data_IF_192757942709
#
_entry.id   IF_192757942709
#
_cell.length_a   1.000
_cell.length_b   1.000
_cell.length_c   1.000
_cell.angle_alpha   90.00
_cell.angle_beta   90.00
_cell.angle_gamma   90.00
#
_symmetry.space_group_name_H-M   'P 1'
#
loop_
_entity.id
_entity.type
_entity.pdbx_description
1 polymer ?
#
# COMPACT_ATOMS: atom_id res chain seq x y z
N UNK A 1 28.01 -1.55 -17.56
CA UNK A 1 27.55 0.04 -17.76
C UNK A 1 26.52 0.47 -18.39
N UNK A 2 25.13 0.73 -17.83
CA UNK A 2 24.03 0.62 -19.23
C UNK A 2 23.99 2.31 -19.52
N UNK A 3 23.26 2.70 -20.70
CA UNK A 3 24.36 3.83 -21.36
C UNK A 3 23.28 4.72 -20.64
N UNK A 4 23.65 6.53 -21.08
CA UNK A 4 22.77 7.44 -20.61
C UNK A 4 21.75 7.67 -21.09
N UNK A 5 20.90 6.72 -22.41
CA UNK A 5 19.83 6.92 -22.41
C UNK A 5 19.09 5.76 -21.83
N UNK A 6 19.80 4.63 -21.22
CA UNK A 6 19.15 3.80 -20.25
C UNK A 6 19.06 4.07 -19.14
N UNK A 7 20.02 4.62 -17.91
CA UNK A 7 19.21 5.35 -16.94
C UNK A 7 18.53 6.41 -16.89
N UNK A 8 18.15 7.19 -18.07
CA UNK A 8 17.13 8.25 -18.01
C UNK A 8 15.98 7.78 -18.56
N UNK A 9 15.38 6.51 -18.97
CA UNK A 9 14.29 5.68 -19.35
C UNK A 9 13.44 5.92 -18.17
N UNK A 10 12.36 5.99 -18.78
CA UNK A 10 10.82 6.16 -17.88
C UNK A 10 10.99 4.87 -17.25
N UNK A 11 10.69 3.58 -17.85
CA UNK A 11 10.73 2.89 -17.15
C UNK A 11 12.02 2.22 -15.93
N UNK A 12 12.92 2.73 -16.26
CA UNK A 12 14.25 2.37 -15.12
C UNK A 12 13.38 3.86 -14.11
N UNK A 13 13.66 4.98 -14.32
CA UNK A 13 13.48 5.90 -12.98
C UNK A 13 12.13 5.62 -12.51
N UNK A 14 10.99 5.09 -12.72
CA UNK A 14 9.54 4.61 -12.38
C UNK A 14 10.38 3.47 -11.38
N UNK A 15 11.09 2.20 -11.32
CA UNK A 15 11.54 1.45 -11.05
C UNK A 15 12.37 1.60 -9.98
N UNK A 16 13.18 2.30 -10.07
CA UNK A 16 14.46 3.21 -9.50
C UNK A 16 13.59 3.74 -8.57
N UNK A 17 12.98 4.85 -8.82
CA UNK A 17 12.14 5.95 -7.98
C UNK A 17 11.09 5.06 -6.60
N UNK A 18 10.71 4.35 -7.42
CA UNK A 18 9.67 3.22 -6.39
C UNK A 18 10.44 2.45 -5.67
N UNK A 19 11.59 1.72 -6.14
CA UNK A 19 12.27 1.35 -4.72
C UNK A 19 12.79 2.08 -3.63
N UNK A 20 13.27 3.55 -3.99
CA UNK A 20 14.20 4.56 -3.22
C UNK A 20 12.79 4.70 -1.98
N UNK A 21 11.51 4.93 -3.03
CA UNK A 21 10.46 5.10 -1.98
C UNK A 21 10.19 3.82 -0.95
N UNK A 22 10.08 3.24 -1.59
CA UNK A 22 9.75 1.84 -0.41
C UNK A 22 10.86 1.46 0.35
N UNK A 23 12.48 1.72 -0.07
CA UNK A 23 13.13 1.31 1.20
C UNK A 23 13.47 2.80 2.48
N UNK A 24 12.66 4.14 1.71
CA UNK A 24 12.61 5.21 2.67
C UNK A 24 11.25 4.97 3.54
N UNK A 25 10.50 4.62 2.58
CA UNK A 25 9.27 4.08 3.49
C UNK A 25 9.25 3.24 5.27
N UNK A 26 10.03 2.04 4.38
CA UNK A 26 10.71 1.41 5.84
C UNK A 26 11.39 1.43 6.41
N UNK A 27 12.30 2.95 6.40
CA UNK A 27 13.21 3.31 7.19
C UNK A 27 12.43 3.90 7.88
N UNK A 28 11.62 4.80 7.86
CA UNK A 28 10.90 5.66 8.64
C UNK A 28 9.86 4.91 9.56
N UNK A 29 8.80 3.98 9.30
CA UNK A 29 8.37 3.41 9.91
C UNK A 29 8.89 2.35 10.96
N UNK A 30 10.15 2.19 10.22
CA UNK A 30 11.00 1.59 11.91
C UNK A 30 11.64 2.49 13.00
N UNK A 31 11.62 3.25 12.39
CA UNK A 31 12.44 4.80 13.42
C UNK A 31 11.29 5.31 14.18
N UNK A 32 9.87 5.47 13.32
CA UNK A 32 8.56 6.09 14.35
C UNK A 32 8.40 5.40 15.29
N UNK A 33 8.54 4.02 15.43
CA UNK A 33 8.33 3.80 17.07
C UNK A 33 6.92 3.45 17.31
N UNK A 34 6.18 3.34 16.16
CA UNK A 34 4.88 2.48 16.09
C UNK A 34 4.45 1.04 16.86
N UNK A 35 4.98 0.62 17.07
CA UNK A 35 5.22 -0.54 17.23
C UNK A 35 4.53 -1.90 15.98
N UNK A 36 4.82 -1.19 15.01
CA UNK A 36 4.42 -1.75 14.11
C UNK A 36 5.79 -1.88 12.80
N UNK A 37 5.85 -3.33 11.93
CA UNK A 37 6.54 -3.60 10.52
C UNK A 37 6.25 -2.58 9.77
N UNK A 38 6.88 -2.50 8.75
CA UNK A 38 6.76 -1.84 7.38
C UNK A 38 5.76 -2.79 6.65
N UNK A 39 6.02 -4.07 6.97
CA UNK A 39 5.14 -5.11 6.31
C UNK A 39 3.41 -4.79 7.04
N UNK A 40 3.61 -5.13 8.12
CA UNK A 40 2.22 -4.92 8.97
C UNK A 40 1.59 -3.02 8.83
N UNK A 41 2.28 -2.18 8.60
CA UNK A 41 1.70 -0.91 8.30
C UNK A 41 1.36 -1.19 7.04
N UNK A 42 1.34 -1.30 6.21
CA UNK A 42 1.28 -1.59 4.56
C UNK A 42 0.00 -2.25 4.40
N UNK A 43 -0.11 -3.15 5.37
CA UNK A 43 -0.94 -3.93 5.60
C UNK A 43 -2.59 -3.13 6.08
N UNK A 44 -1.91 -2.70 7.01
CA UNK A 44 -3.30 -2.07 7.45
C UNK A 44 -3.24 -0.93 6.60
N UNK A 45 -2.80 0.35 5.95
CA UNK A 45 -2.86 0.98 4.94
C UNK A 45 -4.12 0.53 4.10
N UNK A 46 -3.85 -0.74 3.34
CA UNK A 46 -4.45 -1.35 2.27
C UNK A 46 -5.93 -2.35 3.06
N UNK A 47 -6.24 -2.43 4.07
CA UNK A 47 -6.96 -2.88 4.61
C UNK A 47 -7.84 -1.22 4.75
N UNK A 48 -7.43 -0.16 5.24
CA UNK A 48 -8.11 1.11 5.33
C UNK A 48 -8.84 1.40 3.47
N UNK A 49 -7.80 1.01 2.63
CA UNK A 49 -8.33 1.73 1.38
C UNK A 49 -9.86 0.32 1.09
N UNK A 50 -9.56 -0.89 1.44
CA UNK A 50 -10.51 -2.19 0.79
C UNK A 50 -11.26 -2.46 2.33
N UNK A 51 -11.60 -1.48 2.88
CA UNK A 51 -12.34 -1.90 4.13
C UNK A 51 -13.55 -3.01 3.87
N UNK A 52 -13.91 -4.33 4.61
CA UNK A 52 -14.12 -5.16 4.63
C UNK A 52 -14.07 -6.38 3.19
N UNK A 53 -13.11 -6.45 2.80
CA UNK A 53 -12.50 -6.81 1.43
C UNK A 53 -11.76 -8.35 2.30
N UNK A 54 -12.40 -9.13 1.61
CA UNK A 54 -11.01 -10.92 1.76
C UNK A 54 -10.14 -10.54 2.36
N UNK A 55 -9.22 -11.09 3.13
CA UNK A 55 -8.24 -11.78 3.61
C UNK A 55 -7.01 -12.05 1.84
N UNK A 56 -7.61 -12.76 0.94
CA UNK A 56 -7.57 -13.26 -0.12
C UNK A 56 -6.95 -11.92 -1.24
N UNK A 57 -7.93 -10.94 -1.15
CA UNK A 57 -7.68 -9.83 -1.79
C UNK A 57 -6.70 -8.70 -1.14
N UNK A 58 -6.47 -8.48 -0.15
CA UNK A 58 -5.39 -7.97 0.78
C UNK A 58 -4.35 -8.29 0.39
N UNK A 59 -4.18 -9.55 0.40
CA UNK A 59 -2.71 -10.43 -0.33
C UNK A 59 -2.61 -10.35 -1.73
N UNK A 60 -3.38 -10.34 -2.19
CA UNK A 60 -3.33 -9.87 -3.77
C UNK A 60 -2.94 -8.30 -4.22
N UNK A 61 -3.63 -7.52 -3.53
CA UNK A 61 -3.23 -6.25 -4.07
C UNK A 61 -1.83 -5.92 -3.19
N UNK A 62 -1.18 -6.47 -2.10
CA UNK A 62 0.07 -6.15 -1.70
C UNK A 62 1.26 -6.91 -2.41
N UNK A 63 0.58 -8.37 -3.08
CA UNK A 63 1.64 -8.93 -3.81
C UNK A 63 2.79 -9.81 -3.07
N UNK A 64 2.16 -10.07 -2.31
CA UNK A 64 2.44 -11.40 -1.10
C UNK A 64 1.94 -12.23 -0.86
N UNK A 65 2.75 -13.27 -0.18
CA UNK A 65 1.96 -14.88 0.24
C UNK A 65 0.98 -14.40 0.88
N UNK A 66 0.03 -15.73 0.67
CA UNK A 66 -0.61 -15.86 2.06
C UNK A 66 -0.44 -16.43 3.57
N UNK A 67 0.56 -17.01 3.33
CA UNK A 67 0.73 -17.05 5.51
C UNK A 67 1.36 -15.85 5.56
N UNK A 68 1.98 -14.92 4.35
CA UNK A 68 2.57 -13.81 5.59
C UNK A 68 1.54 -12.69 5.21
N UNK A 69 0.61 -11.93 4.67
CA UNK A 69 -0.22 -11.59 5.34
C UNK A 69 -1.27 -12.04 6.05
N UNK A 70 -1.39 -13.68 6.77
CA UNK A 70 -1.90 -13.77 7.69
C UNK A 70 -1.49 -13.49 8.91
N UNK A 71 -0.07 -13.63 8.81
CA UNK A 71 1.17 -13.15 10.18
C UNK A 71 1.01 -11.84 10.31
N UNK A 72 0.87 -11.18 9.41
CA UNK A 72 0.43 -8.99 9.48
C UNK A 72 -0.74 -9.34 10.26
N UNK A 73 -1.98 -10.04 9.48
CA UNK A 73 -2.94 -9.97 10.35
C UNK A 73 -3.38 -9.66 11.62
N UNK A 74 -2.52 -11.42 11.76
CA UNK A 74 -3.09 -11.48 13.36
C UNK A 74 -2.14 -10.59 14.12
N UNK A 75 -0.66 -10.19 13.56
CA UNK A 75 -0.40 -9.10 14.39
C UNK A 75 -1.03 -7.50 14.61
N UNK A 76 -1.91 -7.62 13.76
CA UNK A 76 -3.07 -6.36 13.26
C UNK A 76 -4.25 -6.51 14.47
N UNK A 77 -4.55 -7.33 14.28
CA UNK A 77 -5.78 -8.42 15.24
C UNK A 77 -5.74 -7.77 16.43
N UNK A 78 -4.12 -8.35 17.01
CA UNK A 78 -4.15 -8.52 18.45
C UNK A 78 -3.49 -6.83 18.85
N UNK A 79 -3.39 -6.35 18.43
CA UNK A 79 -3.42 -4.68 18.64
C UNK A 79 -4.69 -3.87 18.64
N UNK A 80 -6.04 -4.90 18.18
CA UNK A 80 -7.40 -4.42 17.88
C UNK A 80 -7.28 -3.24 17.18
N UNK A 81 -6.73 -3.26 15.97
CA UNK A 81 -6.52 -2.28 14.73
C UNK A 81 -7.81 -2.68 13.59
N UNK A 82 -7.72 -4.29 13.91
CA UNK A 82 -8.82 -5.14 12.48
C UNK A 82 -9.38 -6.05 13.09
N UNK A 83 -10.38 -6.07 12.66
CA UNK A 83 -11.11 -7.71 13.04
C UNK A 83 -11.63 -8.17 11.89
N UNK A 84 -11.43 -10.17 11.67
CA UNK A 84 -12.02 -11.14 10.64
C UNK A 84 -13.42 -10.93 11.26
N UNK A 85 -13.85 -11.02 10.46
CA UNK A 85 -15.66 -10.96 10.20
C UNK A 85 -16.15 -12.33 8.92
N UNK A 86 -16.69 -13.41 9.31
CA UNK A 86 -16.77 -14.46 8.32
C UNK A 86 -17.93 -13.87 7.49
N UNK A 87 -17.57 -14.12 5.77
CA UNK A 87 -17.90 -13.69 4.78
C UNK A 87 -19.66 -14.26 4.90
N UNK A 88 -20.66 -13.81 4.70
CA UNK A 88 -21.90 -13.87 4.72
C UNK A 88 -21.78 -15.04 3.80
N UNK A 89 -21.35 -15.03 2.30
CA UNK A 89 -21.60 -15.95 1.19
C UNK A 89 -21.06 -16.67 1.44
N UNK A 90 -19.75 -16.60 1.80
CA UNK A 90 -18.49 -17.91 2.04
C UNK A 90 -18.07 -18.14 3.26
N UNK A 91 -18.38 -18.98 3.61
CA UNK A 91 -18.18 -19.60 5.02
C UNK A 91 -16.42 -19.79 5.41
N UNK A 92 -15.89 -20.22 3.84
CA UNK A 92 -14.19 -20.23 3.97
C UNK A 92 -13.41 -18.88 4.11
N UNK A 93 -13.76 -18.11 3.67
CA UNK A 93 -13.65 -16.63 3.81
C UNK A 93 -13.82 -15.59 4.81
N UNK A 94 -12.88 -15.27 4.97
CA UNK A 94 -12.40 -13.94 6.29
C UNK A 94 -12.74 -12.89 5.76
N UNK A 95 -13.54 -11.66 5.86
CA UNK A 95 -13.97 -10.11 5.65
C UNK A 95 -12.98 -9.61 6.69
N UNK A 96 -11.89 -8.45 6.05
CA UNK A 96 -10.89 -7.58 7.13
C UNK A 96 -11.63 -6.35 7.22
N UNK A 97 -11.76 -5.72 8.40
CA UNK A 97 -12.17 -4.32 8.60
C UNK A 97 -11.89 -3.73 9.99
N UNK A 98 -11.49 -2.73 9.43
CA UNK A 98 -10.88 -1.65 10.41
C UNK A 98 -11.71 -1.64 11.62
N UNK A 99 -11.28 -1.47 13.12
CA UNK A 99 -11.57 -1.40 14.37
C UNK A 99 -12.11 0.50 14.72
N UNK A 100 -12.58 0.91 15.12
CA UNK A 100 -12.87 2.05 15.76
C UNK A 100 -11.75 2.71 16.43
N UNK A 101 -10.78 2.14 17.34
CA UNK A 101 -8.70 1.85 17.29
C UNK A 101 -8.18 2.29 16.83
N UNK A 102 -8.35 2.11 15.73
CA UNK A 102 -7.44 1.90 14.27
C UNK A 102 -7.24 3.54 13.86
N UNK A 103 -8.20 4.18 13.99
CA UNK A 103 -7.91 5.55 13.33
C UNK A 103 -6.56 6.51 13.95
N UNK A 104 -6.01 6.66 15.03
CA UNK A 104 -4.83 7.15 15.82
C UNK A 104 -3.42 5.97 15.22
N UNK A 105 -3.64 4.74 14.82
CA UNK A 105 -2.65 4.58 14.19
C UNK A 105 -2.48 4.54 12.94
N UNK A 106 -3.57 4.81 11.99
CA UNK A 106 -3.58 4.97 10.67
C UNK A 106 -3.47 6.68 10.41
N UNK A 107 -3.90 7.42 11.19
CA UNK A 107 -3.32 8.96 10.85
C UNK A 107 -1.58 8.96 11.16
N UNK A 108 -1.17 8.56 12.10
CA UNK A 108 0.35 7.81 12.92
C UNK A 108 1.71 7.65 11.19
N UNK A 109 0.79 6.35 10.88
CA UNK A 109 1.32 5.96 9.44
C UNK A 109 1.28 6.64 8.50
N UNK A 110 0.11 7.65 8.00
CA UNK A 110 -0.28 8.24 7.42
C UNK A 110 0.60 9.51 7.42
N UNK A 111 0.67 10.31 8.29
CA UNK A 111 1.84 11.49 8.99
C UNK A 111 3.06 11.09 8.39
N UNK A 112 3.64 9.68 7.98
CA UNK A 112 4.57 9.65 7.99
C UNK A 112 4.94 9.23 6.63
N UNK A 113 3.65 8.85 5.79
CA UNK A 113 4.02 8.91 4.22
C UNK A 113 3.88 10.59 3.67
N UNK A 114 3.30 11.17 4.45
CA UNK A 114 2.69 12.40 3.54
C UNK A 114 4.43 13.11 4.16
N UNK A 115 4.74 13.05 4.82
CA UNK A 115 6.21 14.20 5.03
C UNK A 115 7.67 13.20 3.78
N UNK A 116 7.13 11.46 4.05
CA UNK A 116 8.04 11.05 2.49
C UNK A 116 8.11 11.64 1.60
N UNK A 117 6.28 11.64 1.10
CA UNK A 117 5.81 12.35 -0.17
C UNK A 117 6.58 13.85 -0.16
N UNK A 118 6.22 14.47 0.86
CA UNK A 118 6.42 15.98 0.58
C UNK A 118 8.10 16.28 0.24
N UNK A 119 8.90 15.63 0.94
CA UNK A 119 10.30 15.52 1.04
C UNK A 119 10.79 14.98 -0.55
N UNK A 120 10.04 13.48 -0.91
CA UNK A 120 10.16 13.20 -2.38
C UNK A 120 9.87 13.65 -3.53
N UNK A 121 8.86 14.48 -3.44
CA UNK A 121 8.27 16.24 -4.49
C UNK A 121 8.75 16.77 -4.39
N UNK A 122 9.98 17.28 -3.27
CA UNK A 122 10.37 18.98 -3.33
C UNK A 122 11.13 19.38 -4.58
N UNK A 123 11.22 20.78 -4.94
CA UNK A 123 11.40 21.19 -6.70
C UNK A 123 10.36 20.97 -7.18
N UNK A 124 9.32 20.56 -6.69
CA UNK A 124 7.98 20.20 -7.77
C UNK A 124 7.12 21.26 -6.82
N UNK A 125 6.14 22.03 -7.94
CA UNK A 125 4.91 22.83 -7.33
C UNK A 125 3.85 21.78 -7.82
N UNK A 126 2.57 22.77 -6.76
CA UNK A 126 1.33 21.72 -6.71
C UNK A 126 0.79 21.22 -7.74
N UNK A 127 0.78 21.91 -8.71
CA UNK A 127 0.33 21.81 -10.20
C UNK A 127 1.25 20.52 -10.47
N UNK A 128 2.60 20.35 -10.64
CA UNK A 128 3.20 19.17 -11.21
C UNK A 128 3.74 18.19 -9.93
N UNK A 129 3.04 17.99 -8.95
CA UNK A 129 2.49 17.09 -8.24
C UNK A 129 1.28 16.88 -8.48
N UNK A 130 0.38 16.92 -9.12
CA UNK A 130 -1.05 16.84 -9.15
C UNK A 130 -1.05 16.18 -11.27
N UNK A 131 -0.04 16.56 -11.68
CA UNK A 131 0.24 15.71 -13.08
C UNK A 131 0.58 14.83 -13.02
N UNK A 132 1.53 14.82 -12.06
CA UNK A 132 2.71 13.33 -11.88
C UNK A 132 1.43 12.57 -10.77
N UNK A 133 0.79 12.54 -9.79
CA UNK A 133 -0.45 11.59 -9.57
C UNK A 133 -1.16 11.32 -10.71
N UNK A 134 -1.86 12.03 -11.38
CA UNK A 134 -2.82 11.86 -12.55
C UNK A 134 -1.94 10.67 -14.11
N UNK A 135 -0.47 10.59 -14.12
CA UNK A 135 0.57 9.85 -14.85
C UNK A 135 0.89 8.51 -14.21
N UNK A 136 0.95 8.86 -12.98
CA UNK A 136 0.96 7.69 -11.84
C UNK A 136 -0.82 6.87 -12.41
N UNK A 137 -1.81 7.46 -12.24
CA UNK A 137 -3.30 6.68 -12.06
C UNK A 137 -3.11 6.17 -13.70
N UNK A 138 -2.72 6.78 -14.82
CA UNK A 138 -3.21 6.60 -15.80
C UNK A 138 -2.59 5.32 -16.18
N UNK A 139 -0.99 5.29 -15.68
CA UNK A 139 -0.18 4.34 -15.75
C UNK A 139 -0.95 2.90 -15.33
N UNK A 140 -1.31 2.78 -13.62
CA UNK A 140 -1.81 1.47 -13.30
C UNK A 140 -3.26 1.43 -14.28
N UNK A 141 -3.52 2.17 -14.38
CA UNK A 141 -4.91 1.87 -15.11
C UNK A 141 -4.95 1.68 -16.30
N UNK A 142 -3.97 1.46 -16.88
CA UNK A 142 -3.44 1.03 -18.39
C UNK A 142 -2.79 -0.35 -18.24
N UNK A 143 -2.30 -0.75 -17.05
CA UNK A 143 -1.50 -1.93 -16.53
C UNK A 143 -2.24 -2.83 -15.87
N UNK A 144 -3.39 -2.59 -15.19
CA UNK A 144 -4.30 -3.65 -15.00
C UNK A 144 -4.99 -4.78 -15.87
N UNK A 145 -4.54 -5.98 -15.05
CA UNK A 145 -5.24 -6.73 -15.95
C UNK A 145 -6.70 -6.67 -16.74
N UNK A 146 -6.90 -7.40 -17.75
CA UNK A 146 -8.20 -7.21 -17.88
C UNK A 146 -9.00 -7.88 -16.55
N UNK A 147 -10.26 -7.59 -16.10
CA UNK A 147 -11.05 -8.60 -15.63
C UNK A 147 -11.75 -9.21 -16.40
N UNK A 148 -11.85 -10.53 -16.04
CA UNK A 148 -12.87 -11.61 -17.37
C UNK A 148 -14.12 -11.22 -16.51
N UNK A 149 -15.05 -10.86 -17.13
CA UNK A 149 -16.42 -10.85 -16.83
C UNK A 149 -17.11 -9.32 -17.34
N UNK A 150 -16.44 -8.26 -17.95
CA UNK A 150 -17.12 -7.58 -17.89
C UNK A 150 -17.65 -7.02 -19.40
N UNK A 151 -18.13 -8.45 -20.32
CA UNK A 151 -18.51 -8.64 -21.74
C UNK A 151 -19.81 -9.48 -21.70
N UNK A 152 -21.20 -8.86 -21.05
CA UNK A 152 -22.23 -9.62 -21.23
C UNK A 152 -23.30 -8.48 -21.40
#
# INVERSE_FOLDING_TARGET
MGTKREKDSLAFLLNSGARLLNSAFERRISEAGLGLTPGEARALLTVAVVDGSKQSDIAARLGIEPMTICAYLDKLQSLDLIERQQDPQDRRSKRIVLTKSSAEMLEAVRQEIDELVRHATQGLNDEEVALFRRFLQTLRDNLQPEQPGQNG
#
